data_IF_374765118230
#
_entry.id   IF_374765118230
#
_cell.length_a   1.000
_cell.length_b   1.000
_cell.length_c   1.000
_cell.angle_alpha   90.00
_cell.angle_beta   90.00
_cell.angle_gamma   90.00
#
_symmetry.space_group_name_H-M   'P 1'
#
loop_
_entity.id
_entity.type
_entity.pdbx_description
1 polymer ?
#
# COMPACT_ATOMS: atom_id res chain seq x y z
N UNK A 1 -14.86 -11.56 49.56
CA UNK A 1 -14.03 -11.05 48.82
C UNK A 1 -14.09 -10.18 48.31
N UNK A 2 -13.59 -9.32 49.04
CA UNK A 2 -13.44 -7.85 49.06
C UNK A 2 -13.49 -7.14 47.85
N UNK A 3 -14.85 -6.27 47.10
CA UNK A 3 -14.83 -5.12 46.52
C UNK A 3 -13.42 -4.63 46.35
N UNK A 4 -12.77 -4.36 45.69
CA UNK A 4 -11.53 -3.30 45.48
C UNK A 4 -11.77 -2.53 44.30
N UNK A 5 -13.15 -1.71 45.11
CA UNK A 5 -12.86 -0.01 44.17
C UNK A 5 -11.76 0.59 44.59
N UNK A 6 -11.51 1.49 43.37
CA UNK A 6 -10.65 2.23 44.28
C UNK A 6 -11.82 3.40 43.79
N UNK A 7 -11.88 4.42 44.63
CA UNK A 7 -12.80 5.52 44.31
C UNK A 7 -13.04 5.83 43.07
N UNK A 8 -14.43 6.01 42.46
CA UNK A 8 -14.57 6.75 41.41
C UNK A 8 -13.40 8.07 41.14
N UNK A 9 -13.30 8.06 39.94
CA UNK A 9 -12.45 9.05 39.13
C UNK A 9 -13.08 10.18 39.40
N UNK A 10 -12.97 11.49 39.68
CA UNK A 10 -13.84 12.45 39.61
C UNK A 10 -13.09 13.35 38.89
N UNK A 11 -14.16 14.20 38.38
CA UNK A 11 -13.48 15.45 36.99
C UNK A 11 -13.27 14.43 35.56
N UNK A 12 -13.86 13.55 35.14
CA UNK A 12 -13.22 12.96 33.62
C UNK A 12 -15.29 12.88 33.30
N UNK A 13 -16.08 13.51 33.45
CA UNK A 13 -17.56 13.35 32.97
C UNK A 13 -18.03 14.14 32.01
N UNK A 14 -17.35 14.26 31.58
CA UNK A 14 -17.48 15.13 29.76
C UNK A 14 -16.91 13.44 28.54
N UNK A 15 -15.39 13.23 29.36
CA UNK A 15 -15.14 11.88 29.19
C UNK A 15 -16.01 11.01 28.47
N UNK A 16 -16.19 10.40 29.80
CA UNK A 16 -17.17 9.71 30.31
C UNK A 16 -18.61 9.42 29.24
N UNK A 17 -19.35 10.90 29.27
CA UNK A 17 -20.27 11.15 27.93
C UNK A 17 -20.15 10.45 26.65
N UNK A 18 -18.53 11.37 26.62
CA UNK A 18 -18.02 10.86 25.28
C UNK A 18 -17.88 9.18 24.53
N UNK A 19 -17.62 8.49 25.98
CA UNK A 19 -16.88 7.01 25.61
C UNK A 19 -18.33 6.76 25.45
N UNK A 20 -19.11 7.03 26.38
CA UNK A 20 -20.20 6.48 26.25
C UNK A 20 -21.29 6.27 24.55
N UNK A 21 -21.26 7.72 24.27
CA UNK A 21 -21.87 7.68 23.13
C UNK A 21 -21.10 6.75 21.91
N UNK A 22 -19.82 7.04 22.18
CA UNK A 22 -19.33 6.09 20.87
C UNK A 22 -19.05 4.66 21.28
N UNK A 23 -19.27 4.49 22.14
CA UNK A 23 -19.35 2.82 22.68
C UNK A 23 -20.68 2.28 22.33
N UNK A 24 -21.99 3.37 22.29
CA UNK A 24 -23.17 3.13 21.59
C UNK A 24 -23.37 3.03 20.08
N UNK A 25 -22.85 3.80 19.55
CA UNK A 25 -22.31 3.62 18.33
C UNK A 25 -21.69 2.56 17.25
N UNK A 26 -20.48 2.24 18.15
CA UNK A 26 -19.31 1.59 17.55
C UNK A 26 -20.21 -0.10 17.36
N UNK A 27 -19.83 -0.22 15.99
CA UNK A 27 -19.92 -1.69 15.36
C UNK A 27 -18.74 -2.79 15.76
N UNK A 28 -17.58 -2.54 15.65
CA UNK A 28 -17.05 -3.36 16.15
C UNK A 28 -16.45 -3.49 17.38
N UNK A 29 -17.03 -4.58 17.52
CA UNK A 29 -16.62 -5.41 18.93
C UNK A 29 -15.17 -5.45 19.29
N UNK A 30 -14.25 -5.13 18.88
CA UNK A 30 -12.78 -4.88 19.28
C UNK A 30 -12.92 -3.09 19.86
N UNK A 31 -13.49 -2.31 18.89
CA UNK A 31 -13.07 -0.84 19.70
C UNK A 31 -14.07 -0.66 21.06
N UNK A 32 -15.78 -1.37 20.97
CA UNK A 32 -16.81 -1.65 21.91
C UNK A 32 -15.43 -1.85 22.93
N UNK A 33 -14.75 -3.17 23.10
CA UNK A 33 -13.92 -3.55 24.44
C UNK A 33 -13.25 -2.50 24.85
N UNK A 34 -12.34 -1.80 24.21
CA UNK A 34 -11.51 -0.69 24.58
C UNK A 34 -11.98 0.38 24.68
N UNK A 35 -13.63 0.40 24.42
CA UNK A 35 -14.09 1.61 25.21
C UNK A 35 -14.31 1.51 26.64
N UNK A 36 -15.30 0.39 26.67
CA UNK A 36 -15.61 -0.57 27.95
C UNK A 36 -14.75 -0.82 28.95
N UNK A 37 -13.34 -0.53 28.42
CA UNK A 37 -12.19 -0.66 29.59
C UNK A 37 -12.00 0.97 30.20
N UNK A 38 -11.96 1.61 29.43
CA UNK A 38 -12.02 2.84 29.94
C UNK A 38 -12.57 3.51 30.40
N UNK A 39 -14.20 3.32 30.38
CA UNK A 39 -15.31 3.34 31.07
C UNK A 39 -15.21 2.33 32.58
N UNK A 40 -14.63 0.97 32.40
CA UNK A 40 -14.47 0.52 33.89
C UNK A 40 -13.30 1.52 34.60
N UNK A 41 -12.43 1.97 33.92
CA UNK A 41 -11.47 2.35 34.93
C UNK A 41 -11.71 3.81 35.63
N UNK A 42 -12.87 4.08 34.38
CA UNK A 42 -13.14 5.25 35.36
C UNK A 42 -13.97 5.28 36.32
N UNK A 43 -14.41 3.78 36.42
CA UNK A 43 -15.71 3.61 37.19
C UNK A 43 -14.95 3.26 38.61
N UNK A 44 -13.59 2.85 38.79
CA UNK A 44 -12.71 3.28 40.04
C UNK A 44 -12.50 1.62 39.46
N UNK A 45 -12.73 0.55 38.71
CA UNK A 45 -12.18 -0.82 38.90
C UNK A 45 -10.89 -1.06 38.68
N UNK A 46 -10.34 -1.87 39.62
CA UNK A 46 -8.78 -2.59 39.71
C UNK A 46 -8.85 -3.04 38.35
N UNK A 47 -7.21 -2.88 37.42
CA UNK A 47 -7.20 -3.58 35.86
C UNK A 47 -7.17 -4.80 36.14
N UNK A 48 -7.15 -5.78 37.28
CA UNK A 48 -7.36 -7.27 37.34
C UNK A 48 -8.80 -7.56 37.05
N UNK A 49 -9.49 -6.83 38.02
CA UNK A 49 -11.36 -6.49 37.69
C UNK A 49 -11.68 -6.80 36.27
N UNK A 50 -11.27 -5.55 35.93
CA UNK A 50 -11.54 -5.34 34.22
C UNK A 50 -11.20 -6.26 33.27
N UNK A 51 -10.26 -7.08 33.85
CA UNK A 51 -9.74 -8.28 32.85
C UNK A 51 -10.42 -9.14 32.79
N UNK A 52 -10.91 -9.71 34.38
CA UNK A 52 -11.79 -10.38 34.67
C UNK A 52 -13.41 -9.85 33.61
N UNK A 53 -13.86 -9.22 34.25
CA UNK A 53 -15.25 -8.39 33.46
C UNK A 53 -14.91 -8.60 31.72
N UNK A 54 -13.82 -8.45 31.62
CA UNK A 54 -13.98 -8.02 29.62
C UNK A 54 -13.22 -9.42 29.05
N UNK A 55 -13.03 -10.23 29.84
CA UNK A 55 -12.18 -11.49 29.59
C UNK A 55 -10.97 -11.32 28.15
N UNK A 56 -9.91 -10.53 29.19
CA UNK A 56 -9.13 -9.84 28.39
C UNK A 56 -7.74 -10.42 29.89
N UNK A 57 -6.37 -10.17 28.83
CA UNK A 57 -5.54 -10.37 29.63
C UNK A 57 -5.18 -8.66 30.55
N UNK A 58 -4.50 -9.10 31.93
CA UNK A 58 -4.25 -8.19 32.82
C UNK A 58 -3.05 -6.58 31.56
N UNK A 59 -2.46 -7.01 31.05
CA UNK A 59 -1.59 -6.16 30.24
C UNK A 59 -2.29 -5.35 28.96
N UNK A 60 -3.05 -6.43 28.39
CA UNK A 60 -3.83 -5.58 27.56
C UNK A 60 -4.22 -4.14 27.95
N UNK A 61 -5.53 -4.69 29.35
CA UNK A 61 -6.51 -3.42 30.12
C UNK A 61 -5.37 -2.63 30.30
N UNK A 62 -4.11 -2.90 30.58
CA UNK A 62 -2.81 -1.99 31.55
C UNK A 62 -2.70 -1.16 30.48
N UNK A 63 -2.30 -1.59 28.52
CA UNK A 63 -1.97 -0.91 27.28
C UNK A 63 -3.38 -0.29 26.77
N UNK A 64 -3.91 -0.44 26.94
CA UNK A 64 -5.77 0.42 26.65
C UNK A 64 -5.58 1.66 27.54
N UNK A 65 -5.11 1.52 29.01
CA UNK A 65 -5.11 2.77 29.90
C UNK A 65 -3.97 3.75 29.54
N UNK A 66 -2.98 3.45 29.19
CA UNK A 66 -1.73 3.98 29.54
C UNK A 66 -1.63 4.64 27.70
N UNK A 67 -2.02 3.95 27.00
CA UNK A 67 -2.34 4.64 25.35
C UNK A 67 -3.30 5.61 25.56
N UNK A 68 -4.66 5.45 26.27
CA UNK A 68 -5.50 6.59 26.38
C UNK A 68 -5.14 7.46 27.21
N UNK A 69 -4.33 7.07 28.20
CA UNK A 69 -3.70 8.53 29.03
C UNK A 69 -2.45 9.20 28.36
N UNK A 70 -2.65 8.62 27.37
CA UNK A 70 -0.81 9.19 26.57
C UNK A 70 -1.55 10.32 25.50
N UNK A 71 -2.68 9.34 25.10
CA UNK A 71 -3.38 10.44 23.32
C UNK A 71 -4.76 10.28 23.33
N UNK A 72 -5.71 10.10 24.59
CA UNK A 72 -7.09 10.30 24.74
C UNK A 72 -7.79 9.23 23.99
N UNK A 73 -8.81 9.39 22.75
CA UNK A 73 -9.45 8.80 22.19
C UNK A 73 -8.62 8.23 21.17
N UNK A 74 -7.70 8.62 20.31
CA UNK A 74 -6.76 8.66 19.46
C UNK A 74 -5.85 7.58 19.97
N UNK A 75 -5.57 7.59 21.34
CA UNK A 75 -4.66 6.31 21.64
C UNK A 75 -5.41 4.90 21.69
N UNK A 76 -6.74 5.07 21.20
CA UNK A 76 -7.76 3.69 21.09
C UNK A 76 -7.51 2.88 19.60
N UNK A 77 -7.77 3.68 18.94
CA UNK A 77 -7.84 3.81 17.77
C UNK A 77 -6.74 2.63 17.06
N UNK A 78 -7.81 1.47 16.84
CA UNK A 78 -7.00 0.27 15.35
C UNK A 78 -6.39 0.98 14.75
N UNK A 79 -4.82 0.61 14.54
CA UNK A 79 -4.04 0.44 13.59
C UNK A 79 -4.21 -0.73 12.92
N UNK A 80 -4.16 -0.40 11.48
CA UNK A 80 -3.99 -1.52 10.50
C UNK A 80 -2.87 -1.81 10.49
N UNK A 81 -2.59 -2.98 10.60
CA UNK A 81 -1.21 -3.60 10.29
C UNK A 81 -0.17 -2.69 8.80
N UNK A 82 0.79 -2.52 8.98
CA UNK A 82 0.98 -2.28 7.43
C UNK A 82 1.26 -3.13 6.35
N UNK A 83 0.85 -4.51 6.27
CA UNK A 83 1.90 -5.00 5.46
C UNK A 83 2.54 -5.70 5.70
N UNK A 84 3.19 -6.69 4.80
CA UNK A 84 4.38 -6.99 4.37
C UNK A 84 5.20 -5.71 3.48
N UNK A 85 6.17 -5.13 3.67
CA UNK A 85 7.08 -4.29 3.25
C UNK A 85 7.12 -5.08 1.62
N UNK A 86 7.03 -3.71 0.43
CA UNK A 86 7.16 -4.20 -0.82
C UNK A 86 8.47 -4.66 -0.86
N UNK A 87 8.83 -5.51 -2.00
CA UNK A 87 10.31 -6.02 -2.18
C UNK A 87 10.84 -4.92 -3.38
N UNK A 88 10.23 -4.12 -4.24
CA UNK A 88 10.91 -2.87 -4.65
C UNK A 88 10.47 -1.53 -4.29
N UNK A 89 11.60 -0.61 -4.10
CA UNK A 89 10.94 0.51 -2.98
C UNK A 89 10.54 1.42 -4.12
N UNK A 90 9.89 2.61 -3.58
CA UNK A 90 9.29 3.75 -4.22
C UNK A 90 10.51 4.51 -5.81
N UNK A 91 11.86 4.55 -5.16
CA UNK A 91 12.78 5.06 -5.80
C UNK A 91 13.04 4.02 -6.86
N UNK A 92 13.32 2.31 -7.02
CA UNK A 92 13.62 1.93 -7.81
C UNK A 92 12.23 1.14 -8.77
N UNK A 93 11.28 1.96 -8.54
CA UNK A 93 9.66 1.56 -9.15
C UNK A 93 10.04 2.60 -9.99
N UNK A 94 10.55 4.08 -9.56
CA UNK A 94 10.56 4.99 -10.45
C UNK A 94 11.46 4.41 -12.01
N UNK A 95 13.05 4.32 -11.36
CA UNK A 95 13.85 4.03 -12.39
C UNK A 95 13.25 2.82 -12.82
N UNK A 96 12.70 1.44 -12.68
CA UNK A 96 11.95 0.47 -13.32
C UNK A 96 11.51 1.54 -14.73
N UNK A 97 10.61 2.40 -14.16
CA UNK A 97 9.41 2.92 -15.04
C UNK A 97 10.22 3.78 -16.26
N UNK A 98 11.25 4.24 -15.86
CA UNK A 98 12.10 5.15 -16.56
C UNK A 98 13.04 4.07 -17.94
N UNK A 99 13.41 3.09 -17.13
CA UNK A 99 14.40 2.26 -17.93
C UNK A 99 13.34 1.30 -19.30
N UNK A 100 12.55 1.05 -18.71
CA UNK A 100 10.87 0.27 -19.68
C UNK A 100 10.27 1.40 -20.19
N UNK A 101 10.32 2.44 -20.02
CA UNK A 101 9.68 3.15 -21.08
C UNK A 101 10.54 3.94 -22.32
N UNK A 102 11.83 4.44 -21.73
CA UNK A 102 13.16 5.15 -22.46
C UNK A 102 14.00 4.05 -23.21
N UNK A 103 13.81 3.19 -22.81
CA UNK A 103 15.15 2.07 -23.07
C UNK A 103 14.55 1.37 -24.15
N UNK A 104 15.69 0.08 -24.41
CA UNK A 104 15.23 -1.29 -25.46
C UNK A 104 15.75 -2.13 -24.51
N UNK A 105 15.59 -3.30 -24.24
CA UNK A 105 16.17 -4.48 -23.38
C UNK A 105 17.35 -4.71 -24.34
N UNK A 106 17.92 -4.25 -25.36
CA UNK A 106 19.38 -4.63 -25.88
C UNK A 106 20.44 -3.38 -25.42
N UNK A 107 19.69 -2.33 -25.11
CA UNK A 107 20.66 -1.57 -24.58
C UNK A 107 20.73 -1.50 -22.90
N UNK A 108 19.93 -2.50 -22.65
CA UNK A 108 20.32 -2.58 -21.00
C UNK A 108 20.82 -3.99 -20.65
N UNK A 109 21.75 -4.87 -21.77
CA UNK A 109 21.90 -5.93 -22.21
C UNK A 109 21.72 -7.06 -22.62
N UNK A 110 20.25 -7.17 -23.16
CA UNK A 110 19.61 -8.54 -23.32
C UNK A 110 19.87 -8.13 -25.07
N UNK A 111 21.14 -8.50 -25.23
CA UNK A 111 21.35 -8.45 -26.64
C UNK A 111 19.95 -9.21 -27.82
N UNK A 112 20.28 -8.50 -28.87
CA UNK A 112 18.74 -8.76 -30.25
C UNK A 112 17.27 -9.06 -29.67
N UNK A 113 16.94 -8.20 -28.41
CA UNK A 113 15.94 -8.30 -27.83
C UNK A 113 15.20 -6.83 -27.69
N UNK A 114 13.92 -6.25 -28.76
CA UNK A 114 13.22 -4.59 -28.99
C UNK A 114 12.15 -4.85 -27.85
N UNK A 115 11.40 -5.98 -27.74
CA UNK A 115 10.44 -5.67 -26.99
C UNK A 115 10.81 -6.38 -25.56
N UNK A 116 10.08 -5.20 -24.61
CA UNK A 116 10.24 -5.57 -22.96
C UNK A 116 9.14 -6.71 -23.10
N UNK A 117 9.38 -7.75 -21.96
CA UNK A 117 8.29 -8.94 -22.06
C UNK A 117 8.80 -8.93 -20.15
N UNK A 118 7.95 -9.62 -19.59
CA UNK A 118 8.07 -9.46 -17.62
C UNK A 118 9.23 -10.29 -17.41
N UNK A 119 9.54 -11.25 -18.37
CA UNK A 119 10.72 -12.12 -17.69
C UNK A 119 12.12 -11.28 -18.07
N UNK A 120 12.16 -10.60 -19.05
CA UNK A 120 13.57 -9.64 -19.16
C UNK A 120 13.39 -8.48 -18.11
N UNK A 121 11.99 -7.90 -17.82
CA UNK A 121 12.07 -7.01 -16.99
C UNK A 121 12.80 -7.60 -15.74
N UNK A 122 11.88 -8.70 -15.20
CA UNK A 122 12.15 -9.35 -13.95
C UNK A 122 13.78 -9.83 -14.04
N UNK A 123 14.09 -9.98 -15.03
CA UNK A 123 16.21 -10.47 -15.29
C UNK A 123 16.74 -9.14 -15.02
N UNK A 124 15.99 -7.52 -15.39
CA UNK A 124 16.69 -6.80 -15.08
C UNK A 124 16.89 -6.23 -13.91
N UNK A 125 15.95 -6.27 -13.11
CA UNK A 125 15.49 -6.08 -11.98
C UNK A 125 16.20 -7.36 -10.92
N UNK A 126 16.28 -8.11 -11.22
CA UNK A 126 17.42 -8.92 -10.14
C UNK A 126 18.64 -8.74 -10.49
N UNK A 127 19.69 -8.72 -11.90
CA UNK A 127 20.53 -7.79 -11.84
C UNK A 127 20.75 -6.31 -11.56
N UNK A 128 19.76 -5.38 -11.44
CA UNK A 128 19.62 -4.30 -10.93
C UNK A 128 20.09 -3.71 -9.59
N UNK A 129 18.99 -4.43 -9.08
CA UNK A 129 18.63 -4.12 -7.43
C UNK A 129 19.11 -5.26 -6.64
N UNK A 130 19.70 -6.64 -7.32
CA UNK A 130 19.87 -7.35 -6.38
C UNK A 130 18.95 -8.24 -5.45
N UNK A 131 17.29 -7.98 -5.91
CA UNK A 131 15.89 -8.34 -5.53
C UNK A 131 15.63 -9.84 -6.42
N UNK A 132 15.41 -11.06 -5.32
CA UNK A 132 14.67 -11.73 -5.72
C UNK A 132 13.03 -11.67 -6.05
N UNK A 133 12.70 -11.79 -7.13
CA UNK A 133 11.16 -11.68 -7.45
C UNK A 133 10.55 -12.88 -8.16
N UNK A 134 9.16 -13.49 -8.02
CA UNK A 134 9.09 -14.54 -8.84
C UNK A 134 8.51 -13.70 -9.92
N UNK A 135 7.69 -14.46 -11.19
CA UNK A 135 7.73 -14.15 -12.87
C UNK A 135 6.09 -13.19 -12.28
N UNK A 136 5.42 -13.74 -11.42
CA UNK A 136 3.85 -13.31 -10.81
C UNK A 136 4.38 -12.30 -10.16
N UNK A 137 5.25 -12.09 -9.52
CA UNK A 137 5.77 -11.01 -8.45
C UNK A 137 5.49 -9.75 -9.15
N UNK A 138 6.43 -9.98 -10.37
CA UNK A 138 6.75 -8.70 -11.46
C UNK A 138 5.70 -8.28 -12.35
N UNK A 139 4.63 -9.05 -12.73
CA UNK A 139 3.61 -8.82 -13.48
C UNK A 139 2.80 -7.93 -12.52
N UNK A 140 2.57 -8.11 -11.19
CA UNK A 140 1.91 -7.60 -10.00
C UNK A 140 2.26 -6.02 -9.75
N UNK A 141 3.71 -6.14 -9.94
CA UNK A 141 4.64 -4.72 -9.75
C UNK A 141 4.31 -3.84 -10.97
N UNK A 142 4.30 -4.19 -12.51
CA UNK A 142 4.21 -3.46 -13.98
C UNK A 142 2.71 -3.13 -13.52
N UNK A 143 1.19 -3.90 -13.33
CA UNK A 143 0.41 -3.54 -12.99
C UNK A 143 0.18 -2.85 -12.26
N UNK A 144 0.77 -2.68 -10.41
CA UNK A 144 0.40 -1.51 -9.64
C UNK A 144 0.75 -0.41 -10.17
N UNK A 145 2.38 -0.27 -11.18
CA UNK A 145 2.96 0.77 -11.84
C UNK A 145 2.26 1.43 -13.30
N UNK A 146 0.91 1.11 -13.48
CA UNK A 146 0.41 1.42 -14.94
C UNK A 146 0.79 0.70 -15.74
N UNK A 147 1.97 0.00 -15.90
CA UNK A 147 2.67 -0.42 -17.13
C UNK A 147 1.79 -1.42 -18.04
N UNK A 148 1.40 -1.30 -19.02
CA UNK A 148 0.22 -2.26 -19.86
C UNK A 148 1.37 -2.47 -21.08
N UNK A 149 1.52 -3.66 -21.68
CA UNK A 149 1.93 -4.36 -22.72
C UNK A 149 1.73 -3.42 -24.06
N UNK A 150 2.53 -2.36 -24.53
CA UNK A 150 1.98 -1.82 -26.07
C UNK A 150 2.30 -3.05 -27.23
N UNK A 151 1.43 -2.86 -28.42
CA UNK A 151 2.22 -3.87 -29.93
C UNK A 151 2.92 -2.17 -29.97
N UNK A 152 3.60 -2.41 -31.04
CA UNK A 152 4.85 -1.61 -31.63
C UNK A 152 3.62 -1.32 -32.94
N UNK A 153 3.09 -0.33 -33.04
CA UNK A 153 2.13 0.27 -34.40
C UNK A 153 2.98 0.35 -35.63
N UNK A 154 2.81 -0.21 -36.61
CA UNK A 154 3.55 -0.21 -38.11
C UNK A 154 4.17 1.04 -38.34
N UNK A 155 3.86 2.46 -37.50
CA UNK A 155 4.62 3.39 -37.64
C UNK A 155 5.72 3.73 -37.24
N UNK A 156 6.38 3.52 -38.60
CA UNK A 156 8.29 3.58 -38.13
C UNK A 156 8.26 5.56 -37.33
N UNK A 157 8.88 5.05 -36.64
CA UNK A 157 9.18 6.57 -35.69
C UNK A 157 9.86 7.81 -36.63
N UNK A 158 10.56 7.59 -37.69
CA UNK A 158 11.21 7.90 -38.47
C UNK A 158 10.38 8.14 -39.83
N UNK A 159 9.43 7.86 -39.84
CA UNK A 159 8.38 8.29 -41.27
C UNK A 159 7.44 9.59 -41.72
N UNK A 160 8.41 10.14 -42.05
CA UNK A 160 8.62 11.26 -42.58
C UNK A 160 7.13 11.46 -43.64
N UNK A 161 5.94 11.68 -43.18
CA UNK A 161 4.78 12.25 -43.99
C UNK A 161 5.06 12.74 -45.51
N UNK A 162 5.48 13.33 -45.38
CA UNK A 162 5.91 14.34 -46.97
C UNK A 162 7.03 14.27 -47.74
N UNK A 163 8.01 13.32 -47.60
CA UNK A 163 8.98 12.31 -47.84
C UNK A 163 8.41 10.93 -48.84
N UNK A 164 7.15 10.27 -47.87
CA UNK A 164 6.77 9.51 -48.27
C UNK A 164 5.54 9.81 -49.55
N UNK A 165 4.65 10.97 -49.19
CA UNK A 165 3.58 11.44 -50.35
C UNK A 165 4.78 12.02 -51.83
N UNK A 166 6.21 12.60 -51.67
CA UNK A 166 7.17 12.57 -52.58
C UNK A 166 7.43 11.25 -53.36
N UNK A 167 7.49 10.59 -52.68
CA UNK A 167 7.87 8.97 -53.16
C UNK A 167 6.61 8.57 -54.00
N UNK A 168 5.48 8.40 -53.48
CA UNK A 168 4.57 8.12 -53.71
C UNK A 168 4.26 8.43 -55.68
N UNK A 169 4.84 9.94 -55.51
CA UNK A 169 4.22 10.47 -56.70
C UNK A 169 5.42 10.68 -57.75
N UNK A 170 6.62 10.67 -57.41
CA UNK A 170 7.64 9.90 -57.94
C UNK A 170 7.77 8.52 -58.72
N UNK A 171 7.49 7.87 -57.82
CA UNK A 171 7.24 6.89 -58.36
C UNK A 171 6.47 6.27 -59.26
N UNK A 172 4.96 6.66 -59.49
CA UNK A 172 4.03 6.45 -60.08
C UNK A 172 4.54 7.38 -61.60
N UNK A 173 5.23 8.21 -62.07
CA UNK A 173 5.95 8.85 -62.65
C UNK A 173 6.82 7.93 -63.05
N UNK A 174 7.88 7.46 -62.96
CA UNK A 174 8.45 6.30 -63.38
C UNK A 174 8.13 5.21 -63.82
N UNK A 175 6.94 4.95 -62.90
CA UNK A 175 6.13 3.37 -63.86
C UNK A 175 5.42 3.86 -64.90
N UNK A 176 4.95 5.06 -65.11
CA UNK A 176 4.34 5.51 -66.80
C UNK A 176 5.59 5.55 -67.40
N UNK A 177 6.64 5.54 -67.86
CA UNK A 177 7.93 5.44 -68.24
C UNK A 177 8.44 4.08 -69.03
N UNK A 178 7.86 4.24 -70.51
CA UNK A 178 7.90 2.60 -71.06
C UNK A 178 9.06 1.67 -70.85
#
# INVERSE_FOLDING_TARGET
MDILILDKISGHEEEIKELNRLAKAEKSVRMYKRYSVILKHFQGFTNRKIAEMENLEEHTVSAYIKSYKAKGLDGLKMKKSSGKKRKINPEQEKILVEVVTTKTPDEVGFENRKNWTIELIRQWVIKEFNITICHRGMAEVLYRLNLSYTRPTYVMAKADKEKQEKFKNDFNELKKIP
#
